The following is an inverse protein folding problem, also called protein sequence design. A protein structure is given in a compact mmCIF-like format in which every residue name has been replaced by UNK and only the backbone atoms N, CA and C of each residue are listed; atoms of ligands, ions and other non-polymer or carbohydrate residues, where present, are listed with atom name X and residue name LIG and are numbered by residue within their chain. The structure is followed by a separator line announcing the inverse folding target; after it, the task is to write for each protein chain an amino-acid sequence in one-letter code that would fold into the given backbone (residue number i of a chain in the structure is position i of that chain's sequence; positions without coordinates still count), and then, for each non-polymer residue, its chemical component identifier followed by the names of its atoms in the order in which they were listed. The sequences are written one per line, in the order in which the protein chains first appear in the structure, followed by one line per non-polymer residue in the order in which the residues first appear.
data_IF_185286963099
#
_entry.id   IF_185286963099
#
_cell.length_a   1.000
_cell.length_b   1.000
_cell.length_c   1.000
_cell.angle_alpha   90.00
_cell.angle_beta   90.00
_cell.angle_gamma   90.00
#
_symmetry.space_group_name_H-M   'P 1'
#
loop_
_entity.id
_entity.type
_entity.pdbx_description
1 polymer ?
#
# COMPACT_ATOMS: atom_id res chain seq x y z
N UNK A 1 24.97 39.22 -11.12
CA UNK A 1 25.48 37.69 -10.39
C UNK A 1 23.79 36.61 -10.61
N UNK A 2 23.84 35.79 -11.47
CA UNK A 2 23.29 34.54 -11.63
C UNK A 2 23.01 33.49 -10.75
N UNK A 3 21.75 33.45 -9.90
CA UNK A 3 22.12 32.11 -9.22
C UNK A 3 21.12 31.11 -9.99
N UNK A 4 22.34 30.24 -9.95
CA UNK A 4 21.84 28.69 -10.81
C UNK A 4 20.95 27.90 -9.82
N UNK A 5 19.81 27.92 -9.85
CA UNK A 5 19.14 26.71 -9.86
C UNK A 5 19.80 25.30 -9.61
N UNK A 6 19.71 24.55 -8.36
CA UNK A 6 20.35 23.12 -8.82
C UNK A 6 18.92 22.76 -8.87
N UNK A 7 18.24 22.22 -10.35
CA UNK A 7 17.62 21.32 -10.30
C UNK A 7 18.30 19.92 -10.39
N UNK A 8 18.29 19.28 -9.35
CA UNK A 8 18.55 17.99 -9.75
C UNK A 8 18.07 16.84 -10.65
N UNK A 9 18.77 17.07 -11.56
CA UNK A 9 18.00 15.65 -12.67
C UNK A 9 17.84 14.12 -11.91
N UNK A 10 16.61 14.00 -11.45
CA UNK A 10 16.74 12.65 -10.95
C UNK A 10 16.93 11.56 -11.60
N UNK A 11 17.31 11.09 -12.81
CA UNK A 11 17.41 10.53 -13.74
C UNK A 11 19.17 10.37 -14.05
N UNK A 12 20.06 11.19 -13.62
CA UNK A 12 21.29 10.89 -13.18
C UNK A 12 21.74 10.54 -11.62
N UNK A 13 20.63 10.36 -10.90
CA UNK A 13 20.85 9.88 -9.35
C UNK A 13 20.68 8.44 -9.16
N UNK A 14 19.55 8.26 -9.66
CA UNK A 14 18.70 7.02 -9.31
C UNK A 14 19.32 6.16 -9.90
N UNK A 15 19.05 6.24 -11.45
CA UNK A 15 19.69 5.10 -12.53
C UNK A 15 20.15 4.79 -13.17
N UNK A 16 21.89 5.79 -12.44
CA UNK A 16 23.16 5.52 -13.09
C UNK A 16 23.62 4.45 -12.69
N UNK A 17 23.59 4.63 -11.20
CA UNK A 17 24.48 3.40 -10.16
C UNK A 17 23.45 2.03 -10.04
N UNK A 18 23.58 1.07 -10.12
CA UNK A 18 23.51 -0.70 -10.27
C UNK A 18 22.65 -0.33 -8.79
N UNK A 19 23.40 0.09 -7.64
CA UNK A 19 23.05 -0.51 -6.41
C UNK A 19 21.95 0.74 -5.63
N UNK A 20 22.08 2.03 -6.35
CA UNK A 20 21.45 3.13 -6.30
C UNK A 20 19.88 2.33 -6.72
N UNK A 21 19.98 2.29 -7.87
CA UNK A 21 18.69 1.78 -9.15
C UNK A 21 17.85 0.68 -7.91
N UNK A 22 18.28 -0.72 -7.36
CA UNK A 22 17.87 -1.85 -7.02
C UNK A 22 17.57 -1.25 -5.56
N UNK A 23 18.44 -0.28 -4.76
CA UNK A 23 17.64 0.18 -3.86
C UNK A 23 16.79 0.95 -3.55
N UNK A 24 15.96 1.73 -4.65
CA UNK A 24 15.11 2.34 -4.81
C UNK A 24 14.04 1.61 -5.63
N UNK A 25 14.62 0.44 -6.59
CA UNK A 25 13.08 -0.41 -6.67
C UNK A 25 12.69 -1.33 -5.69
N UNK A 26 13.65 -1.80 -4.48
CA UNK A 26 13.10 -2.67 -3.64
C UNK A 26 12.68 -1.79 -2.41
N UNK A 27 12.77 -0.17 -2.38
CA UNK A 27 12.10 0.20 -1.06
C UNK A 27 10.67 1.04 -2.28
N UNK A 28 11.20 1.03 -3.03
CA UNK A 28 9.37 1.47 -4.57
C UNK A 28 8.61 0.43 -4.51
N UNK A 29 9.04 -1.16 -4.19
CA UNK A 29 8.45 -1.74 -4.25
C UNK A 29 7.56 -2.35 -2.59
N UNK A 30 7.75 -2.24 -1.97
CA UNK A 30 7.43 -2.24 -0.27
C UNK A 30 6.61 -1.18 -0.34
N UNK A 31 7.14 0.20 -0.39
CA UNK A 31 6.12 1.08 -0.51
C UNK A 31 4.76 0.93 -1.56
N UNK A 32 5.07 0.73 -2.27
CA UNK A 32 3.51 -0.14 -3.04
C UNK A 32 2.55 -0.68 -2.76
N UNK A 33 3.63 -1.85 -2.52
CA UNK A 33 2.67 -3.58 -2.22
C UNK A 33 1.92 -2.67 -0.81
N UNK A 34 2.61 -2.02 0.25
CA UNK A 34 1.12 -1.46 1.59
C UNK A 34 0.18 -0.76 1.02
N UNK A 35 0.70 0.18 0.29
CA UNK A 35 -0.61 0.88 -0.26
C UNK A 35 -1.41 0.28 -1.52
N UNK A 36 -0.83 -0.34 -1.98
CA UNK A 36 -1.75 -1.25 -3.49
C UNK A 36 -2.94 -1.62 -2.25
N UNK A 37 -2.00 -2.66 -1.76
CA UNK A 37 -2.72 -4.03 -0.88
C UNK A 37 -4.50 -3.10 -0.33
N UNK A 38 -3.78 -2.10 1.08
CA UNK A 38 -5.06 -1.16 1.26
C UNK A 38 -5.81 -0.66 0.82
N UNK A 39 -5.64 -0.24 -0.57
CA UNK A 39 -6.34 0.79 -1.47
C UNK A 39 -7.65 -0.16 -1.99
N UNK A 40 -6.66 -1.81 -2.34
CA UNK A 40 -7.34 -2.19 -3.04
C UNK A 40 -8.54 -3.50 -2.38
N UNK A 41 -8.21 -3.30 -1.03
CA UNK A 41 -8.97 -3.94 -0.06
C UNK A 41 -10.30 -3.52 -0.07
N UNK A 42 -9.99 -1.91 0.34
CA UNK A 42 -10.80 -0.58 0.33
C UNK A 42 -12.32 -0.84 -0.66
N UNK A 43 -11.23 -0.39 -2.09
CA UNK A 43 -12.47 -0.41 -3.07
C UNK A 43 -13.04 -1.59 -3.22
N UNK A 44 -12.55 -3.40 -2.62
CA UNK A 44 -13.08 -4.28 -3.27
C UNK A 44 -14.44 -4.51 -1.69
N UNK A 45 -14.13 -3.97 -0.63
CA UNK A 45 -14.65 -4.03 0.43
C UNK A 45 -16.07 -2.76 0.32
N UNK A 46 -16.09 -1.71 -0.26
CA UNK A 46 -16.93 -0.85 -0.59
C UNK A 46 -17.75 -1.68 -1.88
N UNK A 47 -17.04 -2.34 -2.74
CA UNK A 47 -18.32 -2.61 -4.06
C UNK A 47 -18.98 -3.73 -3.65
N UNK A 48 -18.27 -4.85 -2.65
CA UNK A 48 -18.93 -6.10 -2.33
C UNK A 48 -19.44 -5.89 -0.62
N UNK A 49 -19.86 -5.00 -0.50
CA UNK A 49 -20.55 -4.38 0.97
C UNK A 49 -21.58 -5.03 1.01
N UNK A 50 -21.44 -5.86 2.52
CA UNK A 50 -23.09 -6.87 2.86
C UNK A 50 -22.95 -8.34 2.65
N UNK A 51 -21.84 -8.46 1.56
CA UNK A 51 -21.80 -9.48 0.94
C UNK A 51 -20.55 -10.38 1.16
N UNK A 52 -19.74 -9.64 1.91
CA UNK A 52 -18.92 -10.64 2.52
C UNK A 52 -18.44 -11.60 3.74
N UNK A 53 -18.05 -12.23 3.84
CA UNK A 53 -18.43 -13.02 5.33
C UNK A 53 -17.84 -12.17 6.27
N UNK A 54 -16.94 -11.29 6.32
CA UNK A 54 -16.92 -10.53 7.42
C UNK A 54 -18.23 -9.40 7.73
N UNK A 55 -18.96 -9.34 7.02
CA UNK A 55 -20.29 -8.44 6.90
C UNK A 55 -21.09 -9.50 7.87
N UNK A 56 -21.34 -10.91 7.59
CA UNK A 56 -22.05 -11.20 7.50
C UNK A 56 -22.20 -12.54 8.50
N UNK A 57 -20.96 -12.67 9.34
CA UNK A 57 -20.12 -13.76 10.04
C UNK A 57 -21.26 -13.91 10.96
N UNK A 58 -21.92 -12.73 11.56
CA UNK A 58 -22.03 -12.48 13.05
C UNK A 58 -24.12 -13.17 12.63
N UNK A 59 -24.74 -13.41 11.55
CA UNK A 59 -25.81 -14.08 11.16
C UNK A 59 -25.09 -15.58 11.54
N UNK A 60 -24.26 -16.18 11.79
CA UNK A 60 -24.02 -17.96 11.51
C UNK A 60 -23.35 -18.07 12.80
N UNK A 61 -22.54 -17.36 13.81
CA UNK A 61 -21.41 -17.33 15.19
C UNK A 61 -22.30 -17.62 15.96
N UNK A 62 -22.65 -18.65 17.18
CA UNK A 62 -22.75 -18.54 18.06
C UNK A 62 -22.97 -17.64 19.19
N UNK A 63 -24.52 -16.82 19.90
CA UNK A 63 -23.52 -16.02 20.99
C UNK A 63 -22.51 -16.56 21.66
N UNK A 64 -21.51 -15.83 21.84
CA UNK A 64 -20.55 -16.03 23.06
C UNK A 64 -21.31 -16.52 23.99
N UNK A 65 -20.83 -18.11 24.45
CA UNK A 65 -21.27 -18.18 25.54
C UNK A 65 -20.57 -17.41 27.04
N UNK A 66 -21.92 -17.02 27.42
CA UNK A 66 -21.68 -16.15 28.73
C UNK A 66 -20.80 -16.97 29.98
N UNK A 67 -19.26 -17.05 29.52
CA UNK A 67 -18.59 -17.67 30.43
C UNK A 67 -18.74 -16.62 31.83
N UNK A 68 -19.56 -17.85 32.87
CA UNK A 68 -20.03 -16.73 34.58
C UNK A 68 -18.70 -16.75 35.23
#
# INVERSE_FOLDING_TARGET
MRTRAFVANPHSAIFRKNAAFLTTVFVGAFAFEMAFDTATDAVWDRINRGRQWKDIKHKFMAPPEEDE
#
